data_IF_223282188724
#
_entry.id   IF_223282188724
#
_cell.length_a   1.000
_cell.length_b   1.000
_cell.length_c   1.000
_cell.angle_alpha   90.00
_cell.angle_beta   90.00
_cell.angle_gamma   90.00
#
_symmetry.space_group_name_H-M   'P 1'
#
loop_
_entity.id
_entity.type
_entity.pdbx_description
1 polymer ?
#
# COMPACT_ATOMS: atom_id res chain seq x y z
N UNK A 1 -2.58 -1.01 -9.48
CA UNK A 1 -2.51 -1.35 -8.43
C UNK A 1 -2.66 -1.58 -7.02
N UNK A 2 -3.27 -0.71 -6.61
CA UNK A 2 -4.64 -0.61 -5.58
C UNK A 2 -5.32 -1.81 -5.75
N UNK A 3 -6.06 -2.63 -6.66
CA UNK A 3 -6.81 -3.17 -7.32
C UNK A 3 -6.38 -4.90 -7.05
N UNK A 4 -5.09 -4.86 -7.84
CA UNK A 4 -4.41 -6.07 -8.31
C UNK A 4 -3.80 -6.49 -6.84
N UNK A 5 -3.50 -5.60 -5.38
CA UNK A 5 -2.92 -5.95 -4.24
C UNK A 5 -4.04 -6.31 -3.25
N UNK A 6 -4.71 -6.09 -3.34
CA UNK A 6 -6.08 -6.26 -2.78
C UNK A 6 -6.46 -7.62 -2.60
N UNK A 7 -7.08 -7.81 -4.53
CA UNK A 7 -7.43 -8.92 -4.79
C UNK A 7 -6.53 -10.09 -4.14
N UNK A 8 -5.36 -9.64 -5.13
CA UNK A 8 -4.00 -10.54 -4.22
C UNK A 8 -4.43 -11.33 -3.02
N UNK A 9 -4.23 -10.20 -2.27
CA UNK A 9 -4.39 -10.79 -0.55
C UNK A 9 -5.86 -11.31 -0.56
N UNK A 10 -6.81 -10.91 -0.55
CA UNK A 10 -8.08 -11.42 -0.91
C UNK A 10 -8.24 -12.81 -1.00
N UNK A 11 -7.82 -12.76 -2.00
CA UNK A 11 -7.85 -14.43 -2.69
C UNK A 11 -6.98 -15.33 -1.92
N UNK A 12 -5.80 -14.82 -1.57
CA UNK A 12 -4.95 -15.84 -0.80
C UNK A 12 -4.77 -15.36 0.81
N UNK A 13 -5.38 -15.27 1.81
CA UNK A 13 -5.67 -14.94 3.33
C UNK A 13 -4.47 -15.68 4.06
N UNK A 14 -4.16 -16.59 3.57
CA UNK A 14 -2.97 -17.22 4.52
C UNK A 14 -1.00 -16.59 4.08
N UNK A 15 -1.93 -16.09 2.58
CA UNK A 15 -0.65 -14.85 2.11
C UNK A 15 -0.66 -13.56 2.87
N UNK A 16 -2.15 -12.85 3.20
CA UNK A 16 -2.27 -11.91 3.47
C UNK A 16 -1.99 -11.87 5.37
N UNK A 17 -2.24 -13.12 6.27
CA UNK A 17 -1.75 -12.96 6.97
C UNK A 17 -0.03 -13.30 7.34
N UNK A 18 0.56 -13.86 6.34
CA UNK A 18 2.01 -13.60 6.16
C UNK A 18 2.86 -12.65 5.91
N UNK A 19 2.50 -11.75 5.15
CA UNK A 19 2.58 -10.23 4.88
C UNK A 19 2.47 -9.57 6.07
N UNK A 20 1.05 -9.59 6.56
CA UNK A 20 0.83 -8.78 7.65
C UNK A 20 0.96 -8.86 9.01
N UNK A 21 1.37 -10.02 9.46
CA UNK A 21 1.67 -10.32 10.78
C UNK A 21 2.91 -10.85 10.85
N UNK A 22 3.39 -12.04 10.11
CA UNK A 22 4.54 -12.91 10.07
C UNK A 22 5.49 -12.04 9.73
N UNK A 23 5.52 -11.53 8.64
CA UNK A 23 6.63 -10.72 8.39
C UNK A 23 7.21 -9.35 8.95
N UNK A 24 6.62 -8.95 9.92
CA UNK A 24 6.83 -8.10 11.29
C UNK A 24 7.50 -8.26 12.34
N UNK A 25 8.80 -8.77 12.00
CA UNK A 25 10.11 -9.12 13.04
C UNK A 25 10.37 -8.13 13.74
N UNK A 26 11.13 -8.20 14.83
CA UNK A 26 11.38 -7.54 15.96
C UNK A 26 13.68 -7.51 15.00
N UNK A 27 13.65 -8.68 15.20
CA UNK A 27 15.21 -8.56 14.34
C UNK A 27 15.21 -7.39 13.36
N UNK A 28 16.79 -7.08 13.26
CA UNK A 28 16.68 -5.91 12.32
C UNK A 28 17.66 -6.68 11.22
N UNK A 29 17.96 -7.57 11.11
CA UNK A 29 18.43 -8.25 9.91
C UNK A 29 17.82 -8.93 9.19
N UNK A 30 16.52 -9.30 9.76
CA UNK A 30 15.50 -9.85 8.91
C UNK A 30 14.92 -9.28 8.25
N UNK A 31 14.15 -7.59 9.17
CA UNK A 31 14.05 -6.62 8.57
C UNK A 31 14.23 -6.09 7.35
N UNK A 32 16.04 -5.69 7.36
CA UNK A 32 16.11 -5.23 6.21
C UNK A 32 16.14 -5.83 5.06
N UNK A 33 16.33 -7.48 5.24
CA UNK A 33 15.94 -8.63 4.51
C UNK A 33 14.71 -8.59 3.56
N UNK A 34 13.56 -8.32 4.50
CA UNK A 34 12.22 -8.14 4.09
C UNK A 34 12.22 -7.05 3.38
N UNK A 35 12.45 -5.48 3.76
CA UNK A 35 12.75 -4.45 3.08
C UNK A 35 13.28 -4.35 1.88
N UNK A 36 14.46 -5.17 1.67
CA UNK A 36 14.78 -5.39 0.03
C UNK A 36 13.97 -5.89 -0.78
N UNK A 37 13.06 -6.92 -0.39
CA UNK A 37 11.93 -7.95 -0.57
C UNK A 37 10.97 -6.76 -1.51
N UNK A 38 10.43 -5.68 -0.88
CA UNK A 38 9.34 -4.53 -0.76
C UNK A 38 10.32 -3.27 -1.41
N UNK A 39 11.20 -3.26 -1.84
CA UNK A 39 11.88 -2.47 -2.40
C UNK A 39 11.80 -2.33 -3.76
N UNK A 40 11.31 -3.24 -4.41
CA UNK A 40 11.20 -2.67 -6.26
C UNK A 40 9.54 -2.26 -6.39
N UNK A 41 8.65 -2.36 -4.63
CA UNK A 41 7.18 -1.97 -5.03
C UNK A 41 7.31 -0.49 -4.78
N UNK A 42 8.01 0.08 -3.77
CA UNK A 42 8.56 1.13 -3.27
C UNK A 42 8.92 2.16 -5.07
N UNK A 43 9.97 1.51 -6.00
CA UNK A 43 10.17 2.02 -6.66
C UNK A 43 8.73 2.49 -8.30
N UNK A 44 8.18 1.30 -7.81
CA UNK A 44 6.98 1.52 -8.88
C UNK A 44 6.13 2.56 -8.35
N UNK A 45 6.00 2.22 -7.07
CA UNK A 45 5.29 3.84 -6.41
C UNK A 45 5.97 5.07 -7.00
N UNK A 46 6.89 5.54 -6.73
CA UNK A 46 7.41 6.34 -7.38
C UNK A 46 7.91 6.92 -8.56
N UNK A 47 7.94 5.87 -9.10
CA UNK A 47 7.71 6.60 -10.92
C UNK A 47 6.58 6.76 -11.41
N UNK A 48 5.67 6.47 -10.76
CA UNK A 48 3.91 6.79 -10.91
C UNK A 48 3.77 8.34 -10.35
N UNK A 49 4.82 8.21 -9.36
CA UNK A 49 4.04 9.90 -8.61
C UNK A 49 5.25 10.67 -9.29
N UNK A 50 6.22 10.34 -10.06
CA UNK A 50 7.35 11.11 -10.96
C UNK A 50 6.48 11.37 -12.22
N UNK A 51 6.04 10.48 -12.79
CA UNK A 51 5.41 10.59 -14.03
C UNK A 51 3.72 11.23 -14.41
N UNK A 52 3.35 10.93 -12.79
CA UNK A 52 2.18 12.29 -12.65
C UNK A 52 2.67 13.42 -12.16
N UNK A 53 3.70 13.78 -11.92
CA UNK A 53 4.50 15.31 -11.96
C UNK A 53 4.57 15.54 -13.26
N UNK A 54 5.40 14.99 -13.80
CA UNK A 54 5.55 14.79 -15.42
C UNK A 54 4.49 15.70 -16.38
N UNK A 55 3.34 14.96 -16.32
CA UNK A 55 2.21 15.14 -17.03
C UNK A 55 1.68 16.26 -16.43
N UNK A 56 2.25 16.95 -15.60
CA UNK A 56 1.02 17.95 -14.71
C UNK A 56 -0.20 17.61 -14.14
N UNK A 57 -0.55 16.42 -13.68
CA UNK A 57 -0.87 15.61 -12.93
C UNK A 57 -1.21 15.87 -11.46
N UNK A 58 0.19 15.81 -10.94
CA UNK A 58 0.16 15.86 -9.78
C UNK A 58 1.30 17.41 -9.57
N UNK A 59 0.90 17.98 -8.25
CA UNK A 59 1.71 18.93 -8.09
C UNK A 59 2.87 18.83 -7.92
N UNK A 60 3.97 19.79 -8.30
CA UNK A 60 5.56 19.49 -8.87
C UNK A 60 5.79 19.50 -6.70
N UNK A 61 5.48 20.62 -6.02
CA UNK A 61 6.19 20.43 -4.64
C UNK A 61 5.33 18.92 -3.69
N UNK A 62 5.06 18.20 -4.34
CA UNK A 62 4.91 16.93 -3.35
C UNK A 62 6.49 15.97 -3.33
N UNK A 63 6.40 16.15 -1.89
CA UNK A 63 7.77 15.11 -1.63
C UNK A 63 7.37 13.79 -1.80
N UNK A 64 8.16 12.93 -2.67
CA UNK A 64 7.76 11.79 -3.26
C UNK A 64 7.70 10.84 -1.83
N UNK A 65 9.23 10.69 -0.94
CA UNK A 65 8.88 9.76 0.16
C UNK A 65 7.80 10.21 0.67
N UNK A 66 7.12 11.28 1.14
CA UNK A 66 6.04 11.14 1.86
C UNK A 66 5.01 10.65 1.33
N UNK A 67 4.60 11.14 -0.05
CA UNK A 67 3.24 10.38 -1.06
C UNK A 67 3.59 9.00 -1.20
N UNK A 68 4.69 8.78 -1.30
CA UNK A 68 4.89 7.35 -1.60
C UNK A 68 4.52 6.09 0.08
N UNK A 69 5.01 6.63 0.90
CA UNK A 69 4.63 6.68 2.74
C UNK A 69 3.22 6.54 2.35
N UNK A 70 2.70 7.73 2.08
CA UNK A 70 1.08 7.47 2.10
C UNK A 70 0.76 6.67 1.20
N UNK A 71 0.70 6.71 0.01
CA UNK A 71 0.24 5.45 -1.06
C UNK A 71 0.33 3.98 0.22
N UNK A 72 1.32 3.52 0.18
CA UNK A 72 1.73 2.30 0.67
C UNK A 72 1.09 2.33 2.09
N UNK A 73 1.33 2.95 3.21
CA UNK A 73 1.00 2.77 4.26
C UNK A 73 -0.95 3.23 4.49
N UNK A 74 -0.92 4.03 4.15
CA UNK A 74 -3.11 3.36 3.83
C UNK A 74 -2.95 1.95 3.38
N UNK A 75 -3.09 1.35 2.01
CA UNK A 75 -2.84 0.51 1.72
C UNK A 75 -2.69 -0.97 2.68
N UNK A 76 -1.22 -0.86 3.23
CA UNK A 76 -1.23 -1.69 4.28
C UNK A 76 -1.24 -1.47 5.50
N UNK A 77 -1.90 -0.28 5.94
CA UNK A 77 -3.06 -0.26 7.24
C UNK A 77 -4.11 -0.76 7.13
N UNK A 78 -4.81 -0.59 5.54
CA UNK A 78 -6.50 -1.28 4.80
C UNK A 78 -6.34 -2.50 5.00
N UNK A 79 -5.13 -3.21 4.89
CA UNK A 79 -5.42 -4.77 4.50
C UNK A 79 -4.92 -5.20 6.08
N UNK A 80 -3.90 -4.80 6.76
CA UNK A 80 -3.71 -4.78 8.39
C UNK A 80 -4.95 -4.86 9.15
N UNK A 81 -6.07 -4.13 9.09
CA UNK A 81 -6.98 -4.33 9.75
C UNK A 81 -8.26 -4.96 8.98
N UNK A 82 -7.99 -5.41 8.08
CA UNK A 82 -8.74 -6.27 7.44
C UNK A 82 -8.49 -7.87 8.09
N UNK A 83 -6.95 -8.13 7.82
CA UNK A 83 -6.15 -9.08 8.21
C UNK A 83 -6.58 -9.72 9.78
N UNK A 84 -6.81 -8.26 10.66
CA UNK A 84 -6.97 -8.49 12.31
C UNK A 84 -8.37 -8.61 12.41
N UNK A 85 -9.47 -8.55 11.86
CA UNK A 85 -10.72 -8.88 11.81
C UNK A 85 -11.16 -10.38 11.88
N UNK A 86 -9.62 -11.31 11.14
CA UNK A 86 -9.82 -11.98 10.86
C UNK A 86 -10.11 -12.45 8.77
N UNK A 87 -10.03 -11.00 8.37
CA UNK A 87 -10.64 -11.30 7.25
C UNK A 87 -12.43 -11.36 6.89
N UNK A 88 -13.05 -10.73 7.88
CA UNK A 88 -14.03 -11.28 8.32
C UNK A 88 -15.65 -10.00 6.46
N UNK A 89 -14.87 -9.13 6.67
CA UNK A 89 -15.41 -8.23 5.64
C UNK A 89 -15.05 -8.31 4.40
N UNK A 90 -15.35 -7.73 3.41
CA UNK A 90 -14.89 -7.73 2.41
C UNK A 90 -13.77 -7.18 1.88
N UNK A 91 -12.94 -7.07 1.17
CA UNK A 91 -11.48 -6.06 1.03
C UNK A 91 -11.96 -5.67 -0.16
N UNK A 92 -12.03 -6.09 -0.90
CA UNK A 92 -12.25 -5.51 -2.50
C UNK A 92 -13.11 -4.40 -2.85
N UNK A 93 -14.62 -4.53 -1.90
CA UNK A 93 -15.13 -3.40 -1.54
C UNK A 93 -14.43 -2.00 -1.12
N UNK A 94 -12.98 -2.05 -0.49
CA UNK A 94 -13.03 -1.08 0.01
C UNK A 94 -11.73 -0.52 -1.39
N UNK A 95 -11.75 -1.21 -2.68
CA UNK A 95 -10.71 -0.76 -3.50
C UNK A 95 -11.46 0.95 -4.08
N UNK A 96 -12.19 1.19 -3.90
CA UNK A 96 -12.74 2.66 -4.75
C UNK A 96 -12.40 3.83 -3.76
N UNK A 97 -13.19 3.34 -2.41
CA UNK A 97 -13.02 4.54 -1.13
C UNK A 97 -11.74 4.65 -1.12
N UNK A 98 -10.68 3.45 -1.04
CA UNK A 98 -9.09 3.58 -0.51
C UNK A 98 -8.73 4.90 -2.16
N UNK A 99 -9.00 4.00 -3.62
CA UNK A 99 -8.16 4.99 -4.19
C UNK A 99 -8.82 6.55 -4.33
N UNK A 100 -9.98 6.81 -4.11
CA UNK A 100 -10.83 8.05 -3.82
C UNK A 100 -10.16 8.85 -2.91
N UNK A 101 -9.85 8.30 -1.99
CA UNK A 101 -8.98 8.86 -0.49
C UNK A 101 -8.01 9.33 -1.02
N UNK A 102 -7.12 8.38 -1.57
CA UNK A 102 -5.27 8.72 -2.26
C UNK A 102 -5.71 9.71 -3.41
N UNK A 103 -6.54 9.74 -4.11
CA UNK A 103 -6.58 10.97 -5.15
C UNK A 103 -7.34 12.35 -4.56
N UNK A 104 -8.49 12.43 -3.82
CA UNK A 104 -9.11 13.61 -3.67
C UNK A 104 -8.53 14.21 -2.08
N UNK A 105 -7.67 12.94 -1.20
CA UNK A 105 -7.67 13.21 0.38
C UNK A 105 -9.13 13.42 0.91
N UNK A 106 -9.05 14.43 1.98
CA UNK A 106 -10.19 14.50 3.02
C UNK A 106 -11.03 15.74 2.38
N UNK A 107 -10.55 16.62 0.85
CA UNK A 107 -11.71 18.01 0.60
C UNK A 107 -13.17 17.44 0.28
N UNK A 108 -13.95 18.13 0.60
CA UNK A 108 -15.17 18.43 -0.03
C UNK A 108 -15.41 18.48 -1.89
#
# INVERSE_FOLDING_TARGET
MVTVYFEGLAHNKSLAAVTQIHLRQADQAMRRQIGDIIRPYYQLIDHIIQDGIDKGIFRPTIDHRIARRMIFGTMDETITAWVLTGAKYDLQGLIEPVVDLLVHAMKK
#
